data_IF_158586068637
#
_entry.id   IF_158586068637
#
_cell.length_a   1.000
_cell.length_b   1.000
_cell.length_c   1.000
_cell.angle_alpha   90.00
_cell.angle_beta   90.00
_cell.angle_gamma   90.00
#
_symmetry.space_group_name_H-M   'P 1'
#
loop_
_entity.id
_entity.type
_entity.pdbx_description
1 polymer ?
#
# COMPACT_ATOMS: atom_id res chain seq x y z
N UNK A 1 -29.88 12.51 -58.36
CA UNK A 1 -28.55 12.17 -57.37
C UNK A 1 -29.28 11.25 -56.50
N UNK A 2 -29.16 9.86 -56.13
CA UNK A 2 -29.57 8.21 -55.67
C UNK A 2 -28.46 8.61 -54.47
N UNK A 3 -29.16 9.02 -53.14
CA UNK A 3 -28.90 8.89 -51.62
C UNK A 3 -28.54 7.27 -51.62
N UNK A 4 -27.45 6.68 -51.20
CA UNK A 4 -27.13 5.67 -50.90
C UNK A 4 -27.70 5.10 -49.02
N UNK A 5 -28.59 4.32 -48.98
CA UNK A 5 -29.22 3.70 -47.70
C UNK A 5 -27.49 3.10 -46.71
N UNK A 6 -27.19 3.53 -45.86
CA UNK A 6 -26.33 3.04 -45.25
C UNK A 6 -26.86 1.55 -44.17
N UNK A 7 -25.96 0.54 -44.21
CA UNK A 7 -26.64 -0.85 -43.60
C UNK A 7 -26.25 -0.84 -42.29
N UNK A 8 -26.93 -0.61 -41.08
CA UNK A 8 -26.89 -0.48 -39.20
C UNK A 8 -26.33 -2.38 -39.64
N UNK A 9 -25.53 -2.37 -39.10
CA UNK A 9 -25.13 -4.38 -38.92
C UNK A 9 -25.66 -4.21 -37.62
N UNK A 10 -26.80 -5.08 -37.27
CA UNK A 10 -26.47 -5.35 -36.06
C UNK A 10 -25.64 -6.34 -35.24
N UNK A 11 -25.37 -5.61 -33.92
CA UNK A 11 -24.46 -6.20 -33.34
C UNK A 11 -25.38 -6.98 -31.89
N UNK A 12 -25.28 -8.46 -31.94
CA UNK A 12 -25.99 -9.27 -31.12
C UNK A 12 -26.05 -8.82 -29.74
N UNK A 13 -26.86 -8.81 -28.67
CA UNK A 13 -26.71 -8.28 -26.97
C UNK A 13 -25.83 -9.40 -26.91
N UNK A 14 -24.74 -9.25 -25.79
CA UNK A 14 -24.02 -10.44 -24.60
C UNK A 14 -24.92 -10.90 -24.03
N UNK A 15 -25.37 -11.87 -23.74
CA UNK A 15 -25.79 -12.49 -22.75
C UNK A 15 -25.39 -12.60 -21.25
N UNK A 16 -26.51 -11.69 -20.70
CA UNK A 16 -26.40 -11.41 -19.27
C UNK A 16 -26.44 -12.61 -18.54
N UNK A 17 -24.81 -13.28 -18.12
CA UNK A 17 -24.79 -14.17 -16.96
C UNK A 17 -25.79 -13.91 -16.05
N UNK A 18 -26.50 -14.79 -15.65
CA UNK A 18 -27.43 -14.62 -14.22
C UNK A 18 -26.78 -14.58 -13.04
N UNK A 19 -26.61 -13.66 -12.16
CA UNK A 19 -26.13 -13.89 -10.40
C UNK A 19 -26.98 -14.78 -10.02
N UNK A 20 -25.26 -16.04 -9.83
CA UNK A 20 -25.65 -17.10 -8.41
C UNK A 20 -25.74 -16.42 -7.03
N UNK A 21 -27.20 -16.45 -6.89
CA UNK A 21 -27.43 -16.09 -5.01
C UNK A 21 -25.86 -16.08 -4.52
N UNK A 22 -25.61 -14.97 -3.62
CA UNK A 22 -24.22 -14.87 -3.01
C UNK A 22 -24.61 -16.22 -1.61
N UNK A 23 -24.31 -17.10 -1.34
CA UNK A 23 -24.08 -18.22 -0.38
C UNK A 23 -23.33 -16.89 1.11
N UNK A 24 -23.94 -17.06 2.38
CA UNK A 24 -23.34 -16.20 2.96
C UNK A 24 -22.10 -16.04 3.52
N UNK A 25 -21.08 -15.63 3.28
CA UNK A 25 -19.84 -15.25 3.18
C UNK A 25 -19.72 -15.81 4.65
N UNK A 26 -18.22 -16.66 4.78
CA UNK A 26 -18.29 -16.89 6.49
C UNK A 26 -17.33 -15.75 6.76
N UNK A 27 -17.15 -15.31 7.81
CA UNK A 27 -16.50 -13.76 8.35
C UNK A 27 -15.03 -14.27 8.44
N UNK A 28 -14.45 -12.97 7.45
CA UNK A 28 -12.68 -13.27 7.08
C UNK A 28 -12.31 -12.84 8.38
N UNK A 29 -11.02 -13.46 8.98
CA UNK A 29 -10.31 -13.05 9.99
C UNK A 29 -9.77 -11.59 10.04
N UNK A 30 -9.87 -11.08 9.11
CA UNK A 30 -9.35 -9.64 8.77
C UNK A 30 -10.47 -8.82 9.45
N UNK A 31 -11.67 -9.38 9.49
CA UNK A 31 -13.12 -8.45 9.52
C UNK A 31 -12.65 -8.55 11.68
N UNK A 32 -11.82 -9.52 11.83
CA UNK A 32 -11.98 -9.56 13.39
C UNK A 32 -10.77 -8.48 14.46
N UNK A 33 -10.02 -7.85 13.12
CA UNK A 33 -8.90 -6.89 13.65
C UNK A 33 -9.80 -5.66 13.78
N UNK A 34 -9.67 -5.04 15.17
CA UNK A 34 -10.58 -3.87 15.45
C UNK A 34 -9.44 -2.73 14.94
N UNK A 35 -10.31 -1.46 14.14
CA UNK A 35 -9.75 -0.30 13.22
C UNK A 35 -8.84 0.10 14.53
N UNK A 36 -8.08 0.37 13.76
CA UNK A 36 -6.77 1.90 14.42
C UNK A 36 -7.20 3.19 13.98
N UNK A 37 -7.30 3.55 15.26
CA UNK A 37 -7.55 5.55 15.05
C UNK A 37 -6.22 5.93 14.54
N UNK A 38 -6.20 7.12 13.85
CA UNK A 38 -4.79 7.95 13.56
C UNK A 38 -3.77 8.61 14.58
N UNK A 39 -4.22 8.27 16.20
CA UNK A 39 -3.53 8.89 16.71
C UNK A 39 -2.69 7.68 17.61
N UNK A 40 -3.25 6.61 17.30
CA UNK A 40 -2.88 4.75 17.70
C UNK A 40 -1.31 5.02 16.57
N UNK A 41 -1.96 5.57 14.89
CA UNK A 41 -1.02 4.97 14.18
C UNK A 41 0.07 5.77 14.36
N UNK A 42 -0.21 7.34 14.36
CA UNK A 42 1.02 8.07 14.76
C UNK A 42 2.06 7.62 16.06
N UNK A 43 1.39 7.41 17.21
CA UNK A 43 1.94 6.88 18.45
C UNK A 43 2.84 5.44 17.81
N UNK A 44 2.34 4.66 17.57
CA UNK A 44 2.83 3.55 16.92
C UNK A 44 4.08 3.81 15.92
N UNK A 45 3.83 4.62 14.73
CA UNK A 45 5.23 5.20 14.10
C UNK A 45 6.19 5.89 15.01
N UNK A 46 5.74 6.68 16.00
CA UNK A 46 6.89 7.49 16.53
C UNK A 46 7.83 6.29 17.66
N UNK A 47 7.02 5.55 17.80
CA UNK A 47 7.53 4.39 18.50
C UNK A 47 8.77 3.28 17.86
N UNK A 48 8.40 2.99 16.59
CA UNK A 48 8.79 2.26 15.39
C UNK A 48 10.07 3.05 14.91
N UNK A 49 10.03 4.62 14.59
CA UNK A 49 11.07 5.13 14.19
C UNK A 49 12.22 5.13 15.49
N UNK A 50 11.39 5.49 16.59
CA UNK A 50 12.60 5.56 18.16
C UNK A 50 13.63 4.23 18.29
N UNK A 51 12.65 3.13 18.14
CA UNK A 51 13.57 1.33 17.90
C UNK A 51 14.27 1.69 17.21
N UNK A 52 14.09 1.85 15.59
CA UNK A 52 15.01 1.68 14.80
C UNK A 52 16.26 2.50 14.78
N UNK A 53 16.52 3.90 15.69
CA UNK A 53 17.51 4.52 15.86
C UNK A 53 18.30 3.92 16.78
N UNK A 54 17.25 3.45 18.02
CA UNK A 54 17.92 3.27 19.58
C UNK A 54 19.13 2.01 18.91
N UNK A 55 18.28 1.12 18.23
CA UNK A 55 19.13 -0.38 17.65
C UNK A 55 20.07 -0.02 16.35
N UNK A 56 20.32 1.05 16.27
CA UNK A 56 21.34 1.24 15.18
C UNK A 56 20.62 0.83 14.09
N UNK A 57 19.74 0.39 13.38
CA UNK A 57 19.16 -0.40 12.27
C UNK A 57 18.56 0.89 11.40
N UNK A 58 18.86 1.95 11.81
CA UNK A 58 18.74 3.50 10.76
C UNK A 58 20.25 4.05 10.62
N UNK A 59 19.79 4.58 9.60
CA UNK A 59 21.43 5.31 9.28
C UNK A 59 21.76 6.85 8.19
N UNK A 60 21.98 7.96 8.59
CA UNK A 60 21.87 8.72 7.81
C UNK A 60 21.99 8.50 6.35
N UNK A 61 20.80 8.80 5.59
CA UNK A 61 20.85 9.36 4.29
C UNK A 61 22.44 9.09 3.69
N UNK A 62 22.68 8.71 2.86
CA UNK A 62 24.35 8.30 2.00
C UNK A 62 25.45 7.78 2.72
N UNK A 63 25.25 7.47 4.16
CA UNK A 63 25.77 6.45 4.75
C UNK A 63 25.92 5.34 4.15
N UNK A 64 26.84 4.45 4.41
CA UNK A 64 26.55 2.78 3.98
C UNK A 64 25.80 2.26 5.47
N UNK A 65 25.03 1.55 5.21
CA UNK A 65 24.52 1.07 6.24
C UNK A 65 25.15 -0.37 6.68
N UNK A 66 25.40 -0.24 8.41
CA UNK A 66 25.85 -0.91 8.93
C UNK A 66 25.61 -2.76 8.76
N UNK A 67 26.10 -3.97 8.76
CA UNK A 67 25.53 -5.21 8.84
C UNK A 67 24.41 -5.30 10.08
N UNK A 68 22.89 -5.67 9.53
CA UNK A 68 21.98 -5.59 10.41
C UNK A 68 20.78 -4.00 10.64
N UNK A 69 21.10 -3.21 9.36
CA UNK A 69 20.47 -1.96 9.31
C UNK A 69 20.05 -2.18 7.96
N UNK A 70 18.66 -1.33 8.28
CA UNK A 70 17.56 -1.83 6.86
C UNK A 70 17.16 -0.76 6.45
N UNK A 71 17.17 0.45 7.38
CA UNK A 71 16.83 1.63 7.56
C UNK A 71 17.43 3.13 6.98
N UNK A 72 17.10 4.32 6.43
CA UNK A 72 17.68 5.22 5.66
C UNK A 72 16.96 6.63 6.33
N UNK A 73 17.75 7.70 7.36
CA UNK A 73 17.19 8.25 7.56
C UNK A 73 17.34 9.38 6.30
N UNK A 74 15.89 9.89 6.26
CA UNK A 74 16.27 10.91 4.67
C UNK A 74 15.91 12.19 4.96
N UNK A 75 15.83 12.28 6.34
CA UNK A 75 15.62 14.00 6.67
C UNK A 75 14.64 13.42 7.97
N UNK A 76 13.91 14.92 8.37
CA UNK A 76 13.29 15.18 9.69
C UNK A 76 11.89 15.55 9.06
N UNK A 77 10.54 15.29 9.57
CA UNK A 77 9.25 16.36 9.82
C UNK A 77 9.14 17.74 10.33
N UNK A 78 8.37 17.91 10.42
CA UNK A 78 8.11 19.37 10.78
C UNK A 78 8.34 19.42 12.55
N UNK A 79 8.30 18.20 12.93
CA UNK A 79 7.55 18.46 14.66
C UNK A 79 9.29 17.24 14.58
N UNK A 80 10.19 17.11 14.01
CA UNK A 80 11.65 16.81 14.35
C UNK A 80 11.85 15.27 13.96
N UNK A 81 10.54 14.81 13.84
CA UNK A 81 11.19 13.02 13.69
C UNK A 81 11.57 12.46 12.27
N UNK A 82 12.61 11.44 12.68
CA UNK A 82 13.25 11.07 11.55
C UNK A 82 12.23 11.02 10.32
N UNK A 83 12.37 11.13 9.77
CA UNK A 83 11.79 10.44 8.20
C UNK A 83 13.00 8.76 7.89
N UNK A 84 12.27 7.77 8.20
CA UNK A 84 13.03 6.69 7.40
C UNK A 84 12.22 6.06 6.06
N UNK A 85 13.16 5.50 5.56
CA UNK A 85 12.71 4.58 4.38
C UNK A 85 13.83 3.59 4.25
N UNK A 86 13.28 2.22 4.17
CA UNK A 86 13.51 1.20 4.13
C UNK A 86 14.34 1.03 2.29
N UNK A 87 15.73 0.72 2.66
CA UNK A 87 16.64 0.60 1.85
C UNK A 87 16.49 -1.35 1.45
N UNK A 88 16.08 -1.71 0.49
CA UNK A 88 16.32 -3.19 0.20
C UNK A 88 17.45 -3.00 -0.69
N UNK A 89 18.18 -4.32 -0.51
CA UNK A 89 19.35 -4.84 -0.93
C UNK A 89 18.97 -5.57 -2.25
N UNK A 90 19.15 -5.38 -3.69
CA UNK A 90 19.44 -6.09 -4.69
C UNK A 90 19.61 -7.33 -3.92
N UNK A 91 19.16 -8.17 -3.48
CA UNK A 91 19.66 -9.74 -4.43
C UNK A 91 20.26 -9.98 -5.88
N UNK A 92 20.95 -9.44 -6.33
CA UNK A 92 21.76 -9.67 -7.50
C UNK A 92 20.69 -10.48 -8.87
#
# INVERSE_FOLDING_TARGET
MAKKKASKKSVPPKASKARKPVAKAEPKVADQVPAVTPEQEKAARKHFIQGLVARGEAVPEGQPLPPGATHEIIGTDAEGQPLVKRKRFSLF
#
